data_IF_409785701516
#
_entry.id   IF_409785701516
#
_cell.length_a   1.000
_cell.length_b   1.000
_cell.length_c   1.000
_cell.angle_alpha   90.00
_cell.angle_beta   90.00
_cell.angle_gamma   90.00
#
_symmetry.space_group_name_H-M   'P 1'
#
loop_
_entity.id
_entity.type
_entity.pdbx_description
1 polymer ?
#
# COMPACT_ATOMS: atom_id res chain seq x y z
N UNK A 1 -1.92 -2.13 -0.49
CA UNK A 1 -2.74 -0.81 -0.36
C UNK A 1 -3.73 -0.98 1.03
N UNK A 2 -3.94 0.34 1.29
CA UNK A 2 -5.15 0.16 2.71
C UNK A 2 -5.93 1.13 2.26
N UNK A 3 -6.92 1.51 3.11
CA UNK A 3 -7.93 2.76 3.02
C UNK A 3 -7.08 3.51 4.53
N UNK A 4 -7.16 4.80 3.86
CA UNK A 4 -6.56 5.64 5.23
C UNK A 4 -7.58 6.95 5.00
N UNK A 5 -7.60 7.95 6.17
CA UNK A 5 -8.69 8.57 6.45
C UNK A 5 -8.02 9.83 6.34
N UNK A 6 -8.48 10.49 5.07
CA UNK A 6 -7.82 11.81 5.01
C UNK A 6 -8.61 13.15 5.02
N UNK A 7 -9.04 14.24 5.08
CA UNK A 7 -9.49 15.50 5.43
C UNK A 7 -10.38 15.43 4.56
N UNK A 8 -10.59 15.09 3.02
CA UNK A 8 -12.39 15.02 2.33
C UNK A 8 -12.53 13.63 2.06
N UNK A 9 -12.30 12.99 3.15
CA UNK A 9 -12.52 11.47 3.16
C UNK A 9 -11.91 10.16 3.14
N UNK A 10 -11.91 9.02 2.92
CA UNK A 10 -10.99 8.00 2.89
C UNK A 10 -10.54 8.18 1.56
N UNK A 11 -9.13 7.29 1.63
CA UNK A 11 -8.18 7.65 0.38
C UNK A 11 -7.19 6.84 0.19
N UNK A 12 -6.65 5.99 -1.04
CA UNK A 12 -6.33 4.75 -1.48
C UNK A 12 -4.49 5.13 -0.74
N UNK A 13 -3.75 4.46 0.17
CA UNK A 13 -2.79 4.43 0.21
C UNK A 13 -2.06 3.25 -0.16
N UNK A 14 -1.06 2.92 -0.09
CA UNK A 14 0.29 1.79 -0.60
C UNK A 14 0.91 1.71 0.80
N UNK A 15 0.64 0.62 1.48
CA UNK A 15 1.49 0.07 2.52
C UNK A 15 2.91 -0.47 2.09
N UNK A 16 3.44 -0.14 2.13
CA UNK A 16 4.98 -0.39 1.53
C UNK A 16 5.44 -1.66 2.64
N UNK A 17 5.46 -1.42 4.03
CA UNK A 17 6.01 -2.66 4.43
C UNK A 17 5.07 -3.74 4.97
N UNK A 18 3.70 -3.89 4.07
CA UNK A 18 2.79 -4.74 4.59
C UNK A 18 2.32 -5.08 5.88
N UNK A 19 2.92 -4.35 6.85
CA UNK A 19 2.66 -4.18 8.71
C UNK A 19 1.01 -3.44 8.74
N UNK A 20 0.31 -2.75 8.65
CA UNK A 20 -0.91 -1.89 8.41
C UNK A 20 -1.95 -2.54 8.99
N UNK A 21 -2.27 -2.69 10.06
CA UNK A 21 -3.71 -3.55 10.28
C UNK A 21 -5.06 -3.19 9.68
N UNK A 22 -5.64 -4.12 9.43
CA UNK A 22 -7.04 -3.82 8.58
C UNK A 22 -7.01 -4.63 7.44
N UNK A 23 -7.78 -4.35 6.56
CA UNK A 23 -8.16 -5.17 5.63
C UNK A 23 -7.26 -4.54 4.20
N UNK A 24 -6.55 -4.89 3.13
CA UNK A 24 -5.66 -4.76 2.10
C UNK A 24 -6.09 -5.05 0.79
N UNK A 25 -5.74 -4.54 -0.12
CA UNK A 25 -5.91 -4.80 -1.17
C UNK A 25 -4.52 -4.88 -2.24
N UNK A 26 -4.52 -5.89 -3.68
CA UNK A 26 -3.18 -5.91 -3.98
C UNK A 26 -3.65 -5.62 -5.34
N UNK A 27 -2.34 -4.92 -6.02
CA UNK A 27 -2.39 -4.50 -7.55
C UNK A 27 -0.86 -4.65 -7.75
N UNK A 28 -0.66 -5.26 -8.75
CA UNK A 28 0.50 -5.46 -9.80
C UNK A 28 0.95 -3.69 -9.74
N UNK A 29 2.35 -3.50 -10.19
CA UNK A 29 3.12 -2.26 -10.10
C UNK A 29 3.27 -1.58 -11.89
N UNK A 30 1.54 -1.69 -12.14
CA UNK A 30 1.69 -1.57 -13.52
C UNK A 30 0.90 -0.31 -13.80
N UNK A 31 0.78 1.07 -14.45
CA UNK A 31 -0.15 1.91 -14.79
C UNK A 31 -1.61 1.14 -15.59
N UNK A 32 -1.43 0.71 -16.01
CA UNK A 32 -2.77 -0.12 -16.37
C UNK A 32 -3.62 -1.26 -15.39
N UNK A 33 -3.04 -1.63 -14.92
CA UNK A 33 -3.51 -2.28 -13.79
C UNK A 33 -4.59 -1.18 -12.42
N UNK A 34 -3.75 -0.04 -12.48
CA UNK A 34 -4.53 0.61 -11.75
C UNK A 34 -5.03 1.58 -11.85
N UNK A 35 -5.22 2.43 -13.53
CA UNK A 35 -6.27 2.38 -14.14
C UNK A 35 -7.57 1.85 -14.58
N UNK A 36 -7.25 0.49 -14.75
CA UNK A 36 -8.34 -0.32 -14.45
C UNK A 36 -8.94 -0.76 -13.55
N UNK A 37 -8.09 -1.08 -12.68
CA UNK A 37 -8.99 -0.62 -10.83
C UNK A 37 -9.68 0.66 -10.53
N UNK A 38 -9.10 1.86 -11.18
CA UNK A 38 -9.68 3.01 -10.89
C UNK A 38 -11.32 3.16 -11.63
N UNK A 39 -11.08 2.55 -13.05
CA UNK A 39 -12.45 2.85 -14.15
C UNK A 39 -13.10 1.86 -13.77
N UNK A 40 -13.13 0.69 -13.08
CA UNK A 40 -14.06 -0.34 -12.54
C UNK A 40 -14.35 0.04 -10.78
N UNK A 41 -13.95 1.11 -10.50
CA UNK A 41 -13.92 1.36 -8.93
C UNK A 41 -13.76 0.00 -7.86
N UNK A 42 -12.67 -0.54 -8.01
CA UNK A 42 -12.52 -1.14 -7.45
C UNK A 42 -11.96 -1.45 -5.74
N UNK A 43 -11.49 -0.46 -5.34
CA UNK A 43 -11.07 -0.15 -4.79
C UNK A 43 -12.40 0.05 -3.33
N UNK A 44 -12.80 0.37 -3.77
CA UNK A 44 -14.32 0.30 -2.45
C UNK A 44 -14.85 -0.85 -2.40
N UNK A 45 -14.94 -1.92 -2.91
CA UNK A 45 -14.97 -2.98 -2.27
C UNK A 45 -14.49 -3.83 -2.11
N UNK A 46 -12.97 -3.82 -2.69
CA UNK A 46 -11.97 -4.69 -2.13
C UNK A 46 -11.79 -4.27 -0.84
N UNK A 47 -11.40 -3.04 -0.49
CA UNK A 47 -11.07 -2.32 1.10
C UNK A 47 -12.59 -2.31 2.05
N UNK A 48 -13.81 -2.89 1.42
CA UNK A 48 -15.11 -2.09 2.07
C UNK A 48 -15.28 -0.88 2.46
N UNK A 49 -15.12 0.01 1.98
CA UNK A 49 -15.11 1.09 1.83
C UNK A 49 -15.81 2.53 0.70
N UNK A 50 -16.86 3.03 0.97
CA UNK A 50 -17.25 3.49 0.35
C UNK A 50 -16.38 5.03 0.00
N UNK A 51 -16.77 5.71 -1.06
CA UNK A 51 -16.51 7.14 -1.33
C UNK A 51 -14.93 7.29 -1.04
N UNK A 52 -14.53 6.27 -1.31
CA UNK A 52 -12.92 6.43 -1.23
C UNK A 52 -12.26 7.39 -2.18
N UNK A 53 -11.77 8.16 -2.56
CA UNK A 53 -10.73 8.81 -3.29
C UNK A 53 -9.37 8.13 -3.76
N UNK A 54 -9.14 8.60 -5.22
CA UNK A 54 -8.03 7.39 -5.56
C UNK A 54 -7.44 8.49 -6.22
N UNK A 55 -6.06 8.78 -6.32
CA UNK A 55 -5.11 9.75 -7.01
C UNK A 55 -4.43 8.31 -8.10
N UNK A 56 -4.88 8.19 -9.25
CA UNK A 56 -4.39 7.10 -9.91
C UNK A 56 -2.30 7.49 -10.29
N UNK A 57 -2.11 8.61 -10.46
CA UNK A 57 -1.16 8.74 -10.89
C UNK A 57 -0.02 8.80 -9.45
N UNK A 58 -0.34 9.41 -8.29
CA UNK A 58 0.52 9.17 -7.66
C UNK A 58 0.44 7.75 -6.67
N UNK A 59 -0.82 6.88 -7.11
CA UNK A 59 -0.89 5.42 -6.84
C UNK A 59 0.44 4.72 -7.83
N UNK A 60 0.51 5.19 -8.76
CA UNK A 60 1.11 4.42 -9.65
C UNK A 60 2.77 4.83 -8.89
N UNK A 61 2.92 5.74 -9.08
CA UNK A 61 4.09 6.39 -8.69
C UNK A 61 4.96 5.54 -6.99
N UNK A 62 3.95 5.19 -6.46
CA UNK A 62 3.54 4.70 -4.78
C UNK A 62 3.80 3.40 -4.96
N UNK A 63 3.31 2.21 -6.01
CA UNK A 63 3.71 0.88 -6.46
C UNK A 63 4.54 0.95 -6.53
N UNK A 64 5.32 1.38 -7.85
CA UNK A 64 6.39 1.46 -8.09
C UNK A 64 7.99 1.54 -7.13
N UNK A 65 7.58 2.13 -6.51
CA UNK A 65 8.48 2.44 -5.31
C UNK A 65 8.33 1.32 -4.12
N UNK A 66 7.23 0.99 -3.86
CA UNK A 66 6.90 -0.80 -3.46
C UNK A 66 7.14 -2.00 -3.83
N UNK A 67 7.88 -1.67 -5.22
CA UNK A 67 8.45 -2.89 -5.70
C UNK A 67 9.55 -3.27 -5.67
N UNK A 68 10.28 -2.21 -5.39
CA UNK A 68 11.69 -1.69 -5.01
C UNK A 68 12.51 -2.65 -3.09
N UNK A 69 11.95 -2.77 -2.46
CA UNK A 69 12.02 -2.78 -1.20
C UNK A 69 11.41 -4.26 -0.49
N UNK A 70 12.35 -5.32 -1.15
CA UNK A 70 12.05 -6.59 0.88
C UNK A 70 13.64 -6.57 0.89
N UNK A 71 13.80 -5.66 1.93
CA UNK A 71 14.69 -6.13 3.36
C UNK A 71 13.73 -6.20 4.38
N UNK A 72 13.95 -7.10 5.10
CA UNK A 72 13.46 -8.14 6.57
C UNK A 72 14.52 -7.56 7.31
N UNK A 73 14.25 -7.17 8.49
CA UNK A 73 14.93 -7.54 9.21
C UNK A 73 16.12 -8.41 9.80
N UNK A 74 17.33 -7.94 9.66
CA UNK A 74 17.99 -8.42 10.82
C UNK A 74 18.80 -7.85 12.20
N UNK A 75 18.30 -6.85 12.81
CA UNK A 75 18.92 -6.77 13.46
C UNK A 75 19.31 -8.03 14.38
N UNK A 76 20.35 -8.92 14.07
CA UNK A 76 20.58 -9.78 15.17
C UNK A 76 21.39 -9.45 16.34
N UNK A 77 21.25 -9.87 17.50
CA UNK A 77 22.16 -9.51 18.68
C UNK A 77 23.79 -9.92 18.43
N UNK A 78 24.45 -8.72 18.71
CA UNK A 78 25.51 -8.95 18.97
C UNK A 78 26.21 -7.95 19.92
N UNK A 79 25.44 -8.37 21.34
CA UNK A 79 25.78 -7.88 22.92
C UNK A 79 25.87 -9.16 23.80
N UNK A 80 26.84 -10.19 23.43
CA UNK A 80 27.28 -10.54 24.64
C UNK A 80 28.59 -11.69 24.07
N UNK A 81 29.36 -11.36 24.23
CA UNK A 81 30.98 -11.37 24.33
C UNK A 81 31.73 -10.37 24.94
N UNK A 82 31.92 -9.79 26.25
CA UNK A 82 32.87 -8.77 26.85
C UNK A 82 33.85 -9.91 27.68
N UNK A 83 34.88 -10.39 27.11
CA UNK A 83 36.01 -10.70 28.21
C UNK A 83 37.02 -9.49 28.60
#
# INVERSE_FOLDING_TARGET
MIARRGPDGPVVEVDHRKTLPGRGAWLHPSSECVSEAVRRKAFGPALRVDGIAVDPDGLVASLNQASGEGQPEEQVAQDMSTP
#
